data_IF_421161053645
#
_entry.id   IF_421161053645
#
_cell.length_a   1.000
_cell.length_b   1.000
_cell.length_c   1.000
_cell.angle_alpha   90.00
_cell.angle_beta   90.00
_cell.angle_gamma   90.00
#
_symmetry.space_group_name_H-M   'P 1'
#
loop_
_entity.id
_entity.type
_entity.pdbx_description
1 polymer ?
#
# COMPACT_ATOMS: atom_id res chain seq x y z
N UNK A 1 16.84 -5.13 8.97
CA UNK A 1 17.47 -5.52 7.74
C UNK A 1 16.65 -7.42 7.82
N UNK A 2 15.96 -7.69 6.88
CA UNK A 2 15.45 -9.04 6.71
C UNK A 2 16.75 -10.19 6.90
N UNK A 3 16.69 -10.82 7.83
CA UNK A 3 17.83 -11.97 7.82
C UNK A 3 17.83 -12.77 6.50
N UNK A 4 16.78 -12.73 5.56
CA UNK A 4 16.43 -13.64 4.77
C UNK A 4 16.32 -13.01 3.29
N UNK A 5 16.57 -13.75 2.26
CA UNK A 5 15.75 -12.86 1.05
C UNK A 5 14.54 -13.62 0.47
N UNK A 6 13.56 -12.86 1.03
CA UNK A 6 12.11 -13.46 0.49
C UNK A 6 11.65 -13.94 -0.64
N UNK A 7 12.13 -13.59 -1.76
CA UNK A 7 11.92 -13.69 -3.23
C UNK A 7 12.41 -15.14 -3.59
N UNK A 8 14.02 -15.29 -3.11
CA UNK A 8 14.56 -16.60 -3.34
C UNK A 8 13.82 -17.79 -2.67
N UNK A 9 13.27 -17.42 -1.36
CA UNK A 9 13.18 -18.44 -0.61
C UNK A 9 11.09 -18.97 -0.90
N UNK A 10 10.65 -17.86 -1.77
CA UNK A 10 9.71 -18.07 -2.38
C UNK A 10 9.91 -18.99 -3.63
N UNK A 11 10.17 -18.26 -4.45
CA UNK A 11 11.10 -19.03 -5.62
C UNK A 11 11.49 -20.45 -5.39
N UNK A 12 12.15 -20.67 -4.18
CA UNK A 12 12.50 -22.36 -4.12
C UNK A 12 11.25 -23.19 -3.41
N UNK A 13 10.10 -22.95 -3.39
CA UNK A 13 9.04 -23.24 -2.54
C UNK A 13 8.24 -23.63 -3.38
N UNK A 14 8.50 -22.79 -5.16
CA UNK A 14 7.69 -22.81 -6.18
C UNK A 14 6.48 -21.96 -6.81
N UNK A 15 6.99 -21.27 -5.96
CA UNK A 15 5.94 -19.79 -6.40
C UNK A 15 6.49 -19.23 -7.25
N UNK A 16 5.28 -18.24 -8.22
CA UNK A 16 5.63 -17.05 -8.81
C UNK A 16 5.80 -15.74 -7.98
N UNK A 17 6.87 -15.30 -8.49
CA UNK A 17 7.23 -13.75 -7.26
C UNK A 17 7.54 -12.87 -8.26
N UNK A 18 6.79 -11.64 -8.31
CA UNK A 18 6.62 -10.20 -8.52
C UNK A 18 6.83 -9.33 -7.50
N UNK A 19 7.68 -8.34 -8.20
CA UNK A 19 8.29 -7.15 -7.44
C UNK A 19 7.72 -6.00 -7.91
N UNK A 20 7.02 -5.31 -6.64
CA UNK A 20 6.37 -4.07 -7.50
C UNK A 20 6.80 -2.46 -6.67
N UNK A 21 6.95 -1.40 -6.60
CA UNK A 21 6.32 -0.33 -6.19
C UNK A 21 5.46 -0.25 -5.77
N UNK A 22 5.05 -0.20 -4.59
CA UNK A 22 3.68 -0.17 -3.61
C UNK A 22 3.26 1.14 -3.93
N UNK A 23 3.85 2.44 -4.66
CA UNK A 23 3.07 3.66 -4.71
C UNK A 23 2.99 3.94 -6.47
N UNK A 24 3.28 2.57 -7.39
CA UNK A 24 2.54 3.05 -8.58
C UNK A 24 1.59 1.58 -8.85
N UNK A 25 0.34 2.85 -8.85
CA UNK A 25 -1.01 2.33 -9.35
C UNK A 25 -0.95 1.01 -10.38
N UNK A 26 -0.28 1.84 -11.45
CA UNK A 26 0.22 0.61 -12.73
C UNK A 26 0.44 -0.40 -12.41
N UNK A 27 1.81 -0.28 -11.94
CA UNK A 27 2.40 -1.71 -11.42
C UNK A 27 1.89 -2.82 -10.09
N UNK A 28 0.86 -2.22 -9.59
CA UNK A 28 -0.06 -2.77 -8.46
C UNK A 28 -1.01 -3.69 -9.47
N UNK A 29 -1.95 -2.57 -10.40
CA UNK A 29 -2.84 -3.33 -11.40
C UNK A 29 -2.19 -4.27 -12.23
N UNK A 30 -0.91 -3.83 -13.11
CA UNK A 30 -0.72 -5.05 -14.00
C UNK A 30 -0.11 -6.57 -13.01
N UNK A 31 0.44 -6.02 -12.37
CA UNK A 31 1.20 -7.54 -11.33
C UNK A 31 -0.10 -8.57 -10.80
N UNK A 32 -1.12 -8.07 -10.09
CA UNK A 32 -2.42 -8.50 -9.77
C UNK A 32 -3.11 -9.06 -11.31
N UNK A 33 -2.98 -8.47 -12.46
CA UNK A 33 -3.45 -9.16 -13.48
C UNK A 33 -2.68 -10.39 -14.00
N UNK A 34 -1.27 -10.37 -13.96
CA UNK A 34 0.12 -11.16 -14.24
C UNK A 34 -0.35 -12.20 -13.24
N UNK A 35 -0.73 -12.08 -11.93
CA UNK A 35 -0.74 -13.06 -11.16
C UNK A 35 -2.05 -14.10 -11.03
N UNK A 36 -3.22 -13.08 -12.04
CA UNK A 36 -4.45 -14.05 -12.10
C UNK A 36 -3.80 -15.09 -13.39
N UNK A 37 -3.49 -14.56 -14.05
CA UNK A 37 -2.94 -15.21 -15.32
C UNK A 37 -2.12 -16.69 -14.98
N UNK A 38 -1.49 -16.96 -13.62
CA UNK A 38 -0.90 -17.47 -13.61
C UNK A 38 -1.71 -18.63 -12.63
N UNK A 39 -1.88 -20.08 -13.49
CA UNK A 39 -2.86 -21.00 -13.09
C UNK A 39 -2.89 -22.27 -12.17
N UNK A 40 -1.26 -22.51 -12.46
CA UNK A 40 -0.51 -24.02 -11.81
C UNK A 40 0.31 -23.60 -11.01
N UNK A 41 0.35 -22.23 -9.94
CA UNK A 41 1.27 -22.39 -9.12
C UNK A 41 0.84 -21.10 -8.09
N UNK A 42 0.54 -20.62 -6.66
CA UNK A 42 0.16 -19.61 -6.13
C UNK A 42 1.31 -18.56 -6.49
N UNK A 43 1.49 -17.38 -6.07
CA UNK A 43 1.85 -16.20 -6.05
C UNK A 43 2.03 -15.05 -5.49
N UNK A 44 3.66 -14.54 -4.77
CA UNK A 44 3.69 -13.91 -4.36
C UNK A 44 4.36 -12.37 -4.57
N UNK A 45 3.22 -11.29 -4.38
CA UNK A 45 3.79 -10.01 -5.05
C UNK A 45 4.18 -9.20 -4.03
N UNK A 46 5.64 -8.76 -3.89
CA UNK A 46 6.66 -8.01 -2.91
C UNK A 46 6.55 -6.32 -3.31
N UNK A 47 5.58 -5.85 -2.78
CA UNK A 47 4.88 -4.63 -2.97
C UNK A 47 6.20 -3.49 -1.94
N UNK A 48 6.54 -3.16 -2.92
CA UNK A 48 8.01 -2.32 -1.99
C UNK A 48 7.23 -0.73 -0.88
N UNK A 49 6.72 -0.81 -0.36
CA UNK A 49 6.34 0.29 0.25
C UNK A 49 6.91 1.11 1.24
N UNK A 50 6.92 2.80 1.70
CA UNK A 50 7.20 3.02 2.73
C UNK A 50 6.42 3.48 3.79
N UNK A 51 6.63 2.72 4.59
CA UNK A 51 5.87 2.94 6.02
C UNK A 51 5.62 4.49 6.50
N UNK A 52 3.77 4.97 6.66
CA UNK A 52 3.71 6.32 7.34
C UNK A 52 4.23 7.10 6.25
N UNK A 53 4.35 6.97 4.69
CA UNK A 53 4.45 7.79 3.46
C UNK A 53 3.65 9.35 3.88
N UNK A 54 4.29 10.13 3.57
CA UNK A 54 3.96 11.67 3.76
C UNK A 54 3.97 12.48 4.68
N UNK A 55 4.05 11.59 5.97
CA UNK A 55 4.11 12.06 7.64
C UNK A 55 5.67 12.47 7.50
N UNK A 56 5.70 13.88 7.16
CA UNK A 56 7.49 14.45 7.00
C UNK A 56 8.36 13.92 8.00
N UNK A 57 8.01 14.08 9.42
CA UNK A 57 9.05 13.73 10.53
C UNK A 57 8.56 11.99 10.68
N UNK A 58 7.72 11.47 10.59
CA UNK A 58 7.17 10.59 11.01
C UNK A 58 7.51 9.12 9.91
N UNK A 59 7.53 9.30 8.80
CA UNK A 59 7.67 8.43 7.11
C UNK A 59 9.29 7.66 7.54
N UNK A 60 9.07 6.34 7.22
CA UNK A 60 9.96 5.60 7.28
C UNK A 60 10.50 5.24 8.68
N UNK A 61 9.94 5.53 9.62
CA UNK A 61 10.06 5.39 11.15
C UNK A 61 9.50 4.31 11.66
N UNK A 62 10.17 3.43 12.73
CA UNK A 62 9.30 2.40 13.86
C UNK A 62 8.30 3.39 14.65
N UNK A 63 8.04 4.88 15.05
CA UNK A 63 7.56 5.22 15.55
C UNK A 63 6.11 5.39 15.35
N UNK A 64 5.88 4.98 14.02
CA UNK A 64 4.25 5.60 12.62
C UNK A 64 3.91 4.30 12.93
N UNK A 65 4.50 3.07 13.33
CA UNK A 65 3.69 1.70 13.21
C UNK A 65 2.66 1.37 14.21
N UNK A 66 2.50 1.73 15.58
CA UNK A 66 2.13 1.58 16.85
C UNK A 66 1.58 2.51 17.72
N UNK A 67 1.25 3.87 17.10
CA UNK A 67 1.02 5.14 17.50
C UNK A 67 0.52 5.92 16.67
N UNK A 68 -0.67 6.98 16.58
CA UNK A 68 -1.37 8.37 16.22
C UNK A 68 0.18 8.89 15.79
N UNK A 69 -0.37 9.48 14.55
CA UNK A 69 0.54 10.19 14.62
C UNK A 69 0.62 12.28 15.12
N UNK A 70 -0.41 12.29 15.95
CA UNK A 70 -0.62 13.60 16.66
C UNK A 70 -0.86 14.74 16.37
N UNK A 71 -1.41 15.84 16.85
CA UNK A 71 -1.87 16.73 16.08
C UNK A 71 -0.96 17.26 15.06
N UNK A 72 -0.10 17.85 15.34
CA UNK A 72 1.22 18.49 14.82
C UNK A 72 1.58 17.97 13.67
N UNK A 73 1.82 16.31 13.59
CA UNK A 73 2.27 15.76 12.21
C UNK A 73 0.95 15.71 11.59
N UNK A 74 -0.06 14.96 12.05
CA UNK A 74 -0.85 14.81 11.16
C UNK A 74 -1.41 16.39 10.15
N UNK A 75 -1.49 17.33 10.97
CA UNK A 75 -1.68 18.70 10.09
C UNK A 75 -0.69 18.97 8.41
N UNK A 76 0.65 18.34 9.39
CA UNK A 76 1.97 18.64 8.29
C UNK A 76 1.34 17.23 7.42
N UNK A 77 1.40 16.39 7.45
CA UNK A 77 0.66 14.86 6.29
C UNK A 77 -0.23 15.39 5.70
N UNK A 78 -1.75 16.20 6.11
CA UNK A 78 -2.33 16.71 5.07
C UNK A 78 -1.57 17.94 4.16
N UNK A 79 -1.19 18.59 4.81
CA UNK A 79 0.04 19.82 4.13
C UNK A 79 0.70 19.20 2.72
N UNK A 80 1.16 17.99 3.05
CA UNK A 80 2.09 17.70 2.34
C UNK A 80 1.30 16.93 0.71
N UNK A 81 -0.06 15.88 1.39
CA UNK A 81 -0.36 15.84 0.16
C UNK A 81 -1.51 16.19 -0.47
N UNK A 82 -1.56 17.55 0.13
CA UNK A 82 -2.33 18.76 -0.73
C UNK A 82 -4.14 18.44 -0.25
N UNK A 83 -4.31 17.99 0.98
CA UNK A 83 -5.47 18.13 1.23
C UNK A 83 -5.99 19.39 2.28
N UNK A 84 -7.20 19.13 1.65
CA UNK A 84 -8.03 20.77 2.81
C UNK A 84 -9.11 20.50 2.95
N UNK A 85 -9.93 21.02 3.98
CA UNK A 85 -11.12 20.57 4.53
C UNK A 85 -11.19 20.05 5.58
N UNK A 86 -12.42 19.15 5.99
CA UNK A 86 -12.34 17.90 7.20
C UNK A 86 -12.18 16.93 7.04
N UNK A 87 -11.18 16.29 7.17
CA UNK A 87 -10.19 14.94 6.83
C UNK A 87 -11.59 13.86 7.23
N UNK A 88 -13.15 14.21 7.31
CA UNK A 88 -13.51 13.16 8.48
C UNK A 88 -15.29 13.22 6.88
N UNK A 89 -14.97 14.48 6.66
CA UNK A 89 -15.72 14.59 5.04
C UNK A 89 -15.56 14.01 4.22
N UNK A 90 -16.34 13.35 3.15
CA UNK A 90 -16.06 13.14 1.55
C UNK A 90 -16.86 13.28 0.66
N UNK A 91 -17.17 13.53 -0.73
CA UNK A 91 -18.15 13.48 -1.46
C UNK A 91 -18.98 12.36 -1.44
N UNK A 92 -19.89 12.08 -1.45
CA UNK A 92 -21.10 11.32 -1.78
C UNK A 92 -20.63 10.24 -2.90
N UNK A 93 -20.25 10.63 -4.15
CA UNK A 93 -19.35 9.62 -4.71
C UNK A 93 -18.58 9.05 -4.75
N UNK A 94 -17.73 9.31 -3.68
CA UNK A 94 -16.48 8.40 -2.98
C UNK A 94 -16.99 7.65 -2.17
N UNK A 95 -18.26 7.50 -1.65
CA UNK A 95 -19.25 6.30 -0.64
C UNK A 95 -19.71 5.65 -1.72
N UNK A 96 -20.21 6.19 -2.89
CA UNK A 96 -21.62 4.98 -4.02
C UNK A 96 -19.93 4.53 -4.80
N UNK A 97 -19.12 4.89 -4.84
CA UNK A 97 -18.25 4.22 -5.51
C UNK A 97 -17.60 2.62 -4.86
N UNK A 98 -17.56 2.84 -3.61
CA UNK A 98 -16.69 1.57 -2.41
C UNK A 98 -18.57 1.18 -2.13
N UNK A 99 -19.25 1.41 -2.28
CA UNK A 99 -20.69 0.71 -2.14
C UNK A 99 -21.20 -0.33 -3.04
N UNK A 100 -20.86 0.35 -4.50
CA UNK A 100 -21.01 -0.44 -5.81
C UNK A 100 -19.76 -1.82 -6.08
N UNK A 101 -18.80 -1.57 -5.21
CA UNK A 101 -17.70 -2.42 -5.35
C UNK A 101 -17.82 -3.32 -4.39
N UNK A 102 -18.87 -3.19 -2.78
CA UNK A 102 -18.75 -4.26 -2.19
C UNK A 102 -20.07 -5.39 -2.36
N UNK A 103 -20.74 -4.73 -3.36
CA UNK A 103 -21.83 -5.80 -3.77
C UNK A 103 -21.66 -6.70 -4.80
N UNK A 104 -20.44 -6.69 -4.90
CA UNK A 104 -19.87 -7.17 -6.59
C UNK A 104 -19.55 -8.64 -6.07
#
# INVERSE_FOLDING_TARGET
>A
MSVTNQKQKFISMGWDVLEIDAHNENEIIDAVESAKSVTNKPTLIISKSTIGKYAPNKENTSGVHGSPLGENEFELFLQNIGFSGDPFIHDSEIYSYFDEKRER
#
